data_IF_866892388980
#
_entry.id   IF_866892388980
#
_cell.length_a   1.000
_cell.length_b   1.000
_cell.length_c   1.000
_cell.angle_alpha   90.00
_cell.angle_beta   90.00
_cell.angle_gamma   90.00
#
_symmetry.space_group_name_H-M   'P 1'
#
loop_
_entity.id
_entity.type
_entity.pdbx_description
1 polymer ?
#
# COMPACT_ATOMS: atom_id res chain seq x y z
N UNK A 1 -25.24 -12.50 17.01
CA UNK A 1 -26.52 -11.47 16.92
C UNK A 1 -27.49 -12.01 18.19
N UNK A 2 -27.73 -13.41 17.93
CA UNK A 2 -28.75 -13.75 18.93
C UNK A 2 -28.79 -13.04 20.50
N UNK A 3 -27.74 -13.26 21.13
CA UNK A 3 -27.54 -12.93 22.74
C UNK A 3 -27.61 -11.75 22.84
N UNK A 4 -27.19 -10.97 21.34
CA UNK A 4 -26.98 -9.60 21.81
C UNK A 4 -28.08 -8.39 21.45
N UNK A 5 -29.57 -9.59 21.06
CA UNK A 5 -31.14 -9.17 21.16
C UNK A 5 -31.59 -9.25 22.62
N UNK A 6 -30.77 -10.11 23.47
CA UNK A 6 -31.41 -10.77 24.98
C UNK A 6 -30.55 -9.85 26.07
N UNK A 7 -29.13 -9.84 25.56
CA UNK A 7 -28.26 -8.87 26.41
C UNK A 7 -27.32 -8.07 25.73
N UNK A 8 -27.81 -6.61 25.38
CA UNK A 8 -26.68 -6.02 24.22
C UNK A 8 -25.69 -5.40 25.06
N UNK A 9 -25.75 -5.23 26.42
CA UNK A 9 -24.76 -4.23 27.00
C UNK A 9 -23.40 -5.48 26.67
N UNK A 10 -23.72 -6.74 26.59
CA UNK A 10 -22.45 -7.78 27.29
C UNK A 10 -22.03 -7.99 25.91
N UNK A 11 -22.76 -8.31 24.43
CA UNK A 11 -22.90 -9.12 23.37
C UNK A 11 -22.49 -8.19 22.30
N UNK A 12 -23.29 -6.63 22.24
CA UNK A 12 -23.03 -6.04 21.56
C UNK A 12 -21.21 -5.66 20.99
N UNK A 13 -20.47 -5.68 22.14
CA UNK A 13 -18.65 -5.48 21.71
C UNK A 13 -18.40 -6.82 20.63
N UNK A 14 -18.82 -7.84 21.22
CA UNK A 14 -18.20 -9.03 20.25
C UNK A 14 -19.39 -8.76 18.86
N UNK A 15 -20.40 -8.71 18.80
CA UNK A 15 -20.62 -8.65 17.34
C UNK A 15 -20.28 -7.56 16.53
N UNK A 16 -19.80 -6.52 17.11
CA UNK A 16 -19.40 -5.50 16.24
C UNK A 16 -17.84 -5.73 16.06
N UNK A 17 -17.00 -6.29 16.81
CA UNK A 17 -15.98 -6.82 16.68
C UNK A 17 -15.88 -8.12 15.91
N UNK A 18 -16.61 -8.98 15.53
CA UNK A 18 -17.17 -10.03 14.66
C UNK A 18 -16.96 -9.34 13.35
N UNK A 19 -18.01 -8.99 12.92
CA UNK A 19 -18.44 -7.79 11.60
C UNK A 19 -16.86 -7.49 11.37
N UNK A 20 -16.49 -6.19 12.24
CA UNK A 20 -15.49 -5.48 11.35
C UNK A 20 -14.65 -6.88 10.93
N UNK A 21 -14.04 -7.84 11.85
CA UNK A 21 -13.46 -8.76 11.44
C UNK A 21 -14.11 -9.83 10.15
N UNK A 22 -14.61 -9.93 9.85
CA UNK A 22 -15.25 -10.66 8.56
C UNK A 22 -15.05 -9.63 7.59
N UNK A 23 -15.52 -8.08 7.60
CA UNK A 23 -15.30 -7.40 6.64
C UNK A 23 -14.27 -7.43 6.07
N UNK A 24 -13.02 -7.44 7.07
CA UNK A 24 -11.72 -7.62 7.07
C UNK A 24 -11.35 -8.74 5.88
N UNK A 25 -12.06 -10.01 6.34
CA UNK A 25 -11.74 -11.02 5.75
C UNK A 25 -12.07 -11.34 3.99
N UNK A 26 -13.36 -10.86 3.84
CA UNK A 26 -13.97 -10.74 2.76
C UNK A 26 -13.77 -9.57 1.48
N UNK A 27 -13.33 -8.52 2.60
CA UNK A 27 -13.08 -6.99 1.66
C UNK A 27 -12.50 -6.87 0.16
N UNK A 28 -11.18 -8.24 0.29
CA UNK A 28 -10.53 -7.92 -0.44
C UNK A 28 -11.45 -9.48 -1.40
N UNK A 29 -12.27 -9.80 -1.60
CA UNK A 29 -12.81 -10.18 -2.36
C UNK A 29 -13.98 -9.29 -3.71
N UNK A 30 -13.44 -9.23 -5.09
CA UNK A 30 -14.26 -8.16 -5.66
C UNK A 30 -15.32 -8.20 -5.68
N UNK A 31 -15.98 -9.56 -5.46
CA UNK A 31 -18.00 -10.04 -5.57
C UNK A 31 -18.22 -9.63 -3.78
N UNK A 32 -17.13 -9.55 -3.30
CA UNK A 32 -18.34 -9.77 -1.68
C UNK A 32 -17.95 -8.14 -1.04
N UNK A 33 -17.61 -6.85 -2.06
CA UNK A 33 -17.08 -6.17 -1.14
C UNK A 33 -17.90 -5.05 -0.96
N UNK A 34 -19.49 -5.09 -1.75
CA UNK A 34 -20.82 -4.97 -0.38
C UNK A 34 -20.82 -5.13 0.39
N UNK A 35 -20.73 -6.53 0.44
CA UNK A 35 -21.02 -7.47 1.53
C UNK A 35 -20.42 -6.98 3.04
N UNK A 36 -19.06 -6.80 2.88
CA UNK A 36 -17.68 -5.93 3.25
C UNK A 36 -18.48 -4.72 4.05
N UNK A 37 -18.37 -3.88 3.22
CA UNK A 37 -18.91 -2.37 3.34
C UNK A 37 -20.38 -2.72 4.53
N UNK A 38 -21.14 -3.12 3.92
CA UNK A 38 -22.70 -3.20 5.02
C UNK A 38 -22.04 -4.07 6.25
N UNK A 39 -21.32 -5.47 6.17
CA UNK A 39 -20.61 -5.53 8.06
C UNK A 39 -19.88 -4.57 8.30
N UNK A 40 -19.46 -3.82 7.79
CA UNK A 40 -18.66 -2.49 8.75
C UNK A 40 -19.60 -1.81 8.88
N UNK A 41 -20.35 -1.07 8.28
CA UNK A 41 -21.66 -0.63 8.52
C UNK A 41 -22.11 -0.57 9.46
N UNK A 42 -22.43 -1.60 9.98
CA UNK A 42 -23.39 -2.44 11.23
C UNK A 42 -22.40 -2.66 12.31
N UNK A 43 -21.02 -2.91 12.37
CA UNK A 43 -20.23 -2.96 13.03
C UNK A 43 -20.10 -1.23 13.75
N UNK A 44 -19.71 -0.65 12.63
CA UNK A 44 -19.61 0.99 13.19
C UNK A 44 -21.23 1.21 13.83
N UNK A 45 -22.08 0.95 13.07
CA UNK A 45 -23.49 1.74 14.25
C UNK A 45 -23.32 0.96 16.05
N UNK A 46 -22.66 -0.20 16.11
CA UNK A 46 -22.77 -0.65 17.34
C UNK A 46 -21.75 -0.10 17.97
N UNK A 47 -20.55 -0.05 17.50
CA UNK A 47 -19.55 0.81 17.91
C UNK A 47 -20.07 2.21 18.35
N UNK A 48 -20.57 2.93 17.90
CA UNK A 48 -21.46 4.24 18.16
C UNK A 48 -22.19 4.20 19.05
N UNK A 49 -23.15 3.27 19.07
CA UNK A 49 -24.21 3.29 20.41
C UNK A 49 -23.07 3.04 21.55
N UNK A 50 -22.52 1.84 21.65
CA UNK A 50 -21.40 1.43 22.99
C UNK A 50 -20.13 2.71 23.44
N UNK A 51 -20.42 3.77 22.02
CA UNK A 51 -19.60 4.78 22.70
C UNK A 51 -20.23 5.87 23.37
N UNK A 52 -21.55 6.23 23.70
CA UNK A 52 -22.22 6.84 23.90
C UNK A 52 -22.09 6.83 24.95
N UNK A 53 -22.27 5.17 25.89
CA UNK A 53 -22.22 5.06 27.33
C UNK A 53 -20.97 5.32 28.03
N UNK A 54 -19.70 4.50 26.99
CA UNK A 54 -18.31 4.17 27.68
C UNK A 54 -17.33 4.62 26.37
N UNK A 55 -17.19 5.87 26.10
CA UNK A 55 -16.38 6.47 24.69
C UNK A 55 -14.94 5.75 24.97
N UNK A 56 -14.12 6.41 26.25
CA UNK A 56 -12.88 5.82 26.46
C UNK A 56 -12.69 4.30 25.82
N UNK A 57 -13.93 3.24 25.85
CA UNK A 57 -13.88 1.87 25.67
C UNK A 57 -13.96 1.49 23.85
N UNK A 58 -14.68 2.31 23.88
CA UNK A 58 -15.41 1.81 22.32
C UNK A 58 -14.86 3.09 21.19
N UNK A 59 -14.43 3.88 21.57
CA UNK A 59 -13.80 4.53 20.47
C UNK A 59 -12.73 4.24 20.30
N UNK A 60 -11.63 3.62 20.30
CA UNK A 60 -11.18 2.74 19.55
C UNK A 60 -12.02 1.82 18.25
N UNK A 61 -12.29 1.08 19.09
CA UNK A 61 -13.37 0.50 17.70
C UNK A 61 -14.48 1.23 16.82
N UNK A 62 -14.49 2.29 17.13
CA UNK A 62 -15.32 3.46 16.20
C UNK A 62 -14.02 3.49 14.96
N UNK A 63 -12.93 4.04 15.41
CA UNK A 63 -11.95 4.59 14.72
C UNK A 63 -11.09 3.68 13.42
N UNK A 64 -10.98 2.68 14.35
CA UNK A 64 -10.45 0.94 13.70
C UNK A 64 -11.41 0.57 12.54
N UNK A 65 -12.65 0.95 12.62
CA UNK A 65 -13.73 0.17 12.04
C UNK A 65 -14.04 1.53 10.66
N UNK A 66 -13.78 2.45 11.00
CA UNK A 66 -13.83 3.80 10.09
C UNK A 66 -12.62 3.76 9.00
N UNK A 67 -11.13 3.50 9.94
CA UNK A 67 -10.17 3.64 8.72
C UNK A 67 -10.42 2.03 7.87
N UNK A 68 -10.91 1.13 8.07
CA UNK A 68 -10.90 0.02 7.49
C UNK A 68 -11.88 0.35 6.23
N UNK A 69 -13.31 0.74 6.87
CA UNK A 69 -14.03 0.87 5.83
C UNK A 69 -13.75 2.25 4.55
N UNK A 70 -12.92 3.06 5.24
CA UNK A 70 -12.02 4.19 3.96
C UNK A 70 -11.10 3.13 3.29
N UNK A 71 -10.36 2.53 3.69
CA UNK A 71 -9.71 1.66 2.82
C UNK A 71 -10.46 0.62 1.85
N UNK A 72 -11.49 0.15 2.24
CA UNK A 72 -12.75 -0.47 1.05
C UNK A 72 -13.18 0.24 0.22
N UNK A 73 -13.16 1.52 0.56
CA UNK A 73 -14.13 2.49 -0.40
C UNK A 73 -12.86 3.76 -1.15
N UNK A 74 -12.05 4.09 -0.40
CA UNK A 74 -11.13 4.53 -1.67
C UNK A 74 -10.52 4.33 -3.28
N UNK A 75 -10.87 2.97 -3.36
CA UNK A 75 -10.35 2.59 -4.42
C UNK A 75 -11.86 2.88 -5.83
N UNK A 76 -13.27 3.21 -5.02
CA UNK A 76 -13.86 3.49 -6.45
C UNK A 76 -14.38 5.11 -6.59
N UNK A 77 -13.16 5.70 -7.08
CA UNK A 77 -13.54 6.98 -8.12
C UNK A 77 -14.81 7.83 -7.44
N UNK A 78 -16.11 7.57 -7.52
CA UNK A 78 -16.90 8.35 -6.96
C UNK A 78 -16.55 8.35 -5.35
N UNK A 79 -16.29 7.69 -4.53
CA UNK A 79 -16.62 7.49 -3.37
C UNK A 79 -15.16 7.93 -2.69
N UNK A 80 -13.95 8.59 -3.05
CA UNK A 80 -12.87 9.53 -2.29
C UNK A 80 -13.23 10.20 -1.77
N UNK A 81 -14.39 10.83 -1.79
CA UNK A 81 -14.58 11.86 -0.68
C UNK A 81 -15.01 11.79 0.69
N UNK A 82 -16.16 10.01 0.11
CA UNK A 82 -16.82 9.26 1.49
C UNK A 82 -15.32 9.04 2.76
N UNK A 83 -14.41 8.00 1.11
CA UNK A 83 -12.75 7.85 2.29
C UNK A 83 -12.05 8.80 2.81
N UNK A 84 -12.33 9.90 2.98
CA UNK A 84 -11.54 10.67 2.93
C UNK A 84 -12.35 11.19 4.55
N UNK A 85 -13.24 11.73 4.00
CA UNK A 85 -14.09 11.91 5.60
C UNK A 85 -14.17 10.91 6.38
N UNK A 86 -14.13 9.66 6.12
CA UNK A 86 -13.97 8.52 7.11
C UNK A 86 -12.38 8.46 8.13
N UNK A 87 -11.97 8.64 7.28
CA UNK A 87 -9.96 9.03 8.00
C UNK A 87 -10.20 9.73 8.42
N UNK A 88 -10.94 11.17 8.49
CA UNK A 88 -10.30 12.36 9.35
C UNK A 88 -11.30 11.85 10.50
N UNK A 89 -12.44 11.43 10.50
CA UNK A 89 -12.90 11.10 11.67
C UNK A 89 -12.08 10.11 12.20
N UNK A 90 -11.55 8.96 12.08
CA UNK A 90 -10.77 8.22 12.29
C UNK A 90 -9.58 9.03 12.89
N UNK A 91 -8.69 9.54 12.54
CA UNK A 91 -7.78 10.35 12.69
C UNK A 91 -7.79 11.36 13.84
N UNK A 92 -9.39 11.77 13.97
CA UNK A 92 -9.75 13.23 15.09
C UNK A 92 -9.88 11.96 16.69
N UNK A 93 -10.40 10.74 16.27
CA UNK A 93 -10.64 10.55 17.42
C UNK A 93 -9.79 9.64 17.87
N UNK A 94 -8.53 8.99 16.77
CA UNK A 94 -7.06 8.76 17.29
C UNK A 94 -5.94 9.55 18.20
N UNK A 95 -6.21 10.88 17.62
CA UNK A 95 -5.75 11.95 17.83
C UNK A 95 -5.75 12.35 19.54
N UNK A 96 -7.36 12.37 19.77
CA UNK A 96 -7.44 12.27 21.06
C UNK A 96 -7.13 11.15 22.45
N UNK A 97 -7.07 9.95 21.21
CA UNK A 97 -7.08 8.93 22.45
C UNK A 97 -5.43 9.09 22.88
N UNK A 98 -4.25 9.30 21.72
CA UNK A 98 -3.13 9.89 22.21
C UNK A 98 -2.46 10.85 22.47
N UNK A 99 -3.57 11.27 23.02
CA UNK A 99 -3.30 12.38 23.94
C UNK A 99 -3.08 12.01 25.75
N UNK A 100 -3.91 10.64 26.06
CA UNK A 100 -4.23 10.25 27.16
C UNK A 100 -3.10 9.09 27.37
N UNK A 101 -3.21 7.77 25.84
CA UNK A 101 -2.09 6.81 25.81
C UNK A 101 -1.30 6.64 24.62
N UNK A 102 -0.69 7.91 24.45
CA UNK A 102 0.43 8.48 23.03
C UNK A 102 1.09 7.21 22.74
N UNK A 103 1.76 5.63 23.60
CA UNK A 103 2.04 4.15 23.40
C UNK A 103 1.24 3.72 22.81
N UNK A 104 0.27 3.46 22.63
CA UNK A 104 -0.90 2.65 22.31
C UNK A 104 -1.63 3.27 20.93
N UNK A 105 -1.56 4.45 21.00
CA UNK A 105 -2.27 5.13 19.62
C UNK A 105 -2.03 5.91 19.09
N UNK A 106 -0.20 6.47 19.26
CA UNK A 106 0.37 6.54 17.91
C UNK A 106 0.62 5.53 16.86
N UNK A 107 0.98 4.53 16.48
CA UNK A 107 1.12 3.43 15.49
C UNK A 107 -0.34 3.95 14.81
N UNK A 108 -1.67 3.66 15.29
CA UNK A 108 -2.72 4.01 14.74
C UNK A 108 -2.86 5.44 14.17
N UNK A 109 -2.15 6.55 14.40
CA UNK A 109 -2.55 7.84 14.34
C UNK A 109 -1.62 7.83 13.18
N UNK A 110 -0.59 7.36 13.08
CA UNK A 110 0.44 7.37 11.82
C UNK A 110 0.11 6.35 10.49
N UNK A 111 -0.38 5.16 10.76
CA UNK A 111 -1.38 4.44 10.10
C UNK A 111 -2.39 5.33 9.18
N UNK A 112 -2.99 6.03 9.86
CA UNK A 112 -4.21 6.91 9.47
C UNK A 112 -3.85 8.43 8.49
N UNK A 113 -2.56 8.76 9.05
CA UNK A 113 -1.99 9.86 8.23
C UNK A 113 -1.55 9.49 6.97
N UNK A 114 -0.41 8.16 7.00
CA UNK A 114 -0.58 7.63 5.65
C UNK A 114 -1.38 7.15 4.66
N UNK A 115 -2.54 6.76 5.07
CA UNK A 115 -3.52 6.09 4.34
C UNK A 115 -4.06 7.47 4.30
N UNK A 116 -4.45 8.72 4.17
CA UNK A 116 -4.95 9.86 4.25
C UNK A 116 -3.92 10.46 2.94
N UNK A 117 -2.70 10.77 3.18
CA UNK A 117 -1.87 10.78 2.63
C UNK A 117 -1.61 10.34 1.37
N UNK A 118 -2.04 9.14 1.36
CA UNK A 118 -2.24 8.28 0.28
C UNK A 118 -2.96 8.73 -1.04
N UNK A 119 -4.18 8.80 -0.03
CA UNK A 119 -5.46 9.18 -1.14
C UNK A 119 -5.37 10.35 -0.96
N UNK A 120 -4.82 11.54 -0.87
CA UNK A 120 -4.85 13.05 -1.83
C UNK A 120 -3.81 12.95 -2.86
N UNK A 121 -2.54 11.79 -2.35
CA UNK A 121 -1.46 12.29 -3.37
C UNK A 121 -1.40 12.62 -4.67
N UNK A 122 -2.29 12.31 -5.47
CA UNK A 122 -2.69 12.37 -6.77
C UNK A 122 -3.24 13.54 -7.25
N UNK A 123 -3.86 14.38 -5.83
CA UNK A 123 -5.06 15.45 -6.60
C UNK A 123 -3.77 16.70 -6.43
N UNK A 124 -3.34 17.28 -7.55
CA UNK A 124 -2.10 17.90 -7.82
C UNK A 124 -2.23 19.35 -7.12
N UNK A 125 -3.55 19.97 -6.42
CA UNK A 125 -3.45 21.30 -5.81
C UNK A 125 -3.15 20.82 -4.14
N UNK A 126 -3.28 19.44 -3.26
CA UNK A 126 -3.65 19.05 -2.54
C UNK A 126 -2.23 17.75 -2.10
N UNK A 127 -1.03 18.07 -2.81
CA UNK A 127 0.46 17.28 -2.91
C UNK A 127 1.26 18.04 -1.81
N UNK A 128 1.00 19.36 -1.28
CA UNK A 128 1.40 19.76 -0.29
C UNK A 128 0.67 19.21 1.17
N UNK A 129 -0.50 19.08 1.26
CA UNK A 129 -0.99 18.31 2.12
C UNK A 129 -0.40 16.88 2.52
N UNK A 130 -0.55 16.20 1.01
CA UNK A 130 -0.34 14.97 1.51
C UNK A 130 0.94 14.60 1.97
N UNK A 131 2.06 15.61 1.41
CA UNK A 131 3.58 15.78 2.11
C UNK A 131 3.08 15.92 3.92
N UNK A 132 2.99 16.74 4.03
CA UNK A 132 2.52 17.43 5.48
C UNK A 132 2.26 15.85 6.44
N UNK A 133 1.22 15.26 5.63
CA UNK A 133 0.54 14.20 6.52
C UNK A 133 1.82 13.00 6.43
N UNK A 134 2.30 12.87 5.59
CA UNK A 134 3.40 11.90 5.30
C UNK A 134 4.49 12.06 6.17
N UNK A 135 4.79 13.42 6.54
CA UNK A 135 5.96 13.33 7.52
C UNK A 135 5.09 13.90 8.98
N UNK A 136 4.47 13.92 9.21
CA UNK A 136 4.02 13.65 10.15
C UNK A 136 3.68 12.01 10.70
N UNK A 137 3.39 11.45 10.03
CA UNK A 137 3.55 9.88 9.73
C UNK A 137 4.86 8.83 10.25
N UNK A 138 5.78 9.99 9.22
CA UNK A 138 7.05 9.09 9.54
C UNK A 138 7.64 9.45 10.94
N UNK A 139 7.55 10.94 11.22
CA UNK A 139 8.16 11.14 12.55
C UNK A 139 7.79 10.29 13.91
N UNK A 140 6.26 10.26 14.05
CA UNK A 140 5.88 9.15 14.76
C UNK A 140 6.18 7.43 14.54
N UNK A 141 6.24 6.99 13.24
CA UNK A 141 6.89 5.76 13.01
C UNK A 141 8.35 5.90 13.56
N UNK A 142 9.43 6.89 12.99
CA UNK A 142 10.47 6.80 14.07
C UNK A 142 10.64 6.72 15.37
N UNK A 143 9.85 7.78 15.73
CA UNK A 143 9.90 7.92 17.31
C UNK A 143 9.41 6.13 17.62
N UNK A 144 8.63 5.14 17.35
CA UNK A 144 8.08 3.88 17.77
C UNK A 144 9.20 3.16 17.38
N UNK A 145 9.75 3.08 16.38
CA UNK A 145 10.99 2.78 15.47
C UNK A 145 11.92 2.70 16.44
N UNK A 146 12.31 3.79 17.58
CA UNK A 146 13.60 3.49 18.30
C UNK A 146 13.43 2.52 19.63
N UNK A 147 12.51 2.58 19.60
CA UNK A 147 11.65 1.44 20.74
C UNK A 147 11.49 -0.06 20.26
N UNK A 148 10.73 -0.08 19.08
CA UNK A 148 10.57 -2.04 18.51
C UNK A 148 11.08 -1.38 16.84
N UNK A 149 12.18 -1.50 16.30
CA UNK A 149 12.67 -1.45 15.49
C UNK A 149 11.90 -2.70 14.32
N UNK A 150 12.04 -3.74 14.84
CA UNK A 150 11.41 -4.62 13.91
C UNK A 150 10.06 -4.44 13.33
N UNK A 151 9.26 -4.02 14.50
CA UNK A 151 7.75 -3.52 14.08
C UNK A 151 7.50 -2.41 13.91
N UNK A 152 8.33 -1.35 13.50
CA UNK A 152 7.91 0.03 13.38
C UNK A 152 8.98 -0.13 12.07
N UNK A 153 9.93 -0.25 11.55
CA UNK A 153 11.12 -0.52 10.72
C UNK A 153 9.99 -0.27 9.31
N UNK A 154 8.79 -1.48 9.38
CA UNK A 154 8.04 -1.70 8.01
C UNK A 154 7.06 -0.68 7.36
N UNK A 155 6.69 -0.11 8.65
CA UNK A 155 6.07 1.68 8.24
C UNK A 155 6.85 2.51 8.14
N UNK A 156 8.03 2.99 8.51
CA UNK A 156 8.64 3.91 7.99
C UNK A 156 9.81 3.69 6.31
N UNK A 157 10.04 2.58 5.98
CA UNK A 157 9.88 2.06 4.51
C UNK A 157 8.69 2.47 3.76
N UNK A 158 7.72 2.26 4.52
CA UNK A 158 6.70 2.44 3.56
C UNK A 158 6.71 3.70 2.83
N UNK A 159 6.46 4.69 4.58
CA UNK A 159 5.89 5.94 4.38
C UNK A 159 7.07 6.83 3.62
N UNK A 160 8.54 6.63 3.97
CA UNK A 160 9.24 6.87 2.74
C UNK A 160 9.29 6.88 1.56
N UNK A 161 8.83 5.59 0.90
CA UNK A 161 8.89 5.36 -0.43
C UNK A 161 7.72 6.06 -1.07
N UNK A 162 6.58 6.21 -0.40
CA UNK A 162 5.34 6.71 -0.86
C UNK A 162 5.22 8.17 -0.65
N UNK A 163 6.31 9.32 0.21
CA UNK A 163 6.74 10.44 0.41
C UNK A 163 7.51 10.75 -0.90
N UNK A 164 8.18 9.54 -1.36
CA UNK A 164 9.52 9.88 -2.06
C UNK A 164 8.89 10.32 -3.75
N UNK A 165 7.94 8.88 -3.81
CA UNK A 165 7.22 8.32 -4.89
C UNK A 165 6.34 10.21 -4.77
N UNK A 166 5.44 10.86 -4.17
CA UNK A 166 5.13 12.16 -4.12
C UNK A 166 5.88 13.49 -4.68
N UNK A 167 6.87 13.28 -4.16
CA UNK A 167 8.14 14.18 -4.34
C UNK A 167 9.04 14.37 -5.81
N UNK A 168 8.88 12.88 -6.39
CA UNK A 168 9.51 12.63 -7.75
C UNK A 168 9.41 13.77 -8.86
N UNK A 169 8.29 13.64 -8.96
CA UNK A 169 7.42 14.77 -10.14
C UNK A 169 8.32 16.41 -9.96
N UNK A 170 8.46 16.54 -8.70
CA UNK A 170 9.29 18.00 -8.32
C UNK A 170 10.41 17.76 -9.09
N UNK A 171 11.30 18.38 -10.14
CA UNK A 171 12.03 18.16 -10.84
C UNK A 171 13.50 18.93 -10.03
N UNK A 172 13.01 19.87 -8.62
CA UNK A 172 13.79 20.92 -8.00
C UNK A 172 14.20 19.78 -6.73
N UNK A 173 13.43 18.57 -6.35
CA UNK A 173 13.12 17.72 -5.26
C UNK A 173 14.01 16.60 -6.07
N UNK A 174 14.66 15.88 -6.75
CA UNK A 174 15.27 14.74 -7.47
C UNK A 174 15.68 14.15 -6.64
N UNK A 175 16.75 15.10 -5.87
CA UNK A 175 17.66 14.33 -4.94
C UNK A 175 17.16 14.36 -3.35
N UNK A 176 16.65 15.15 -2.91
CA UNK A 176 15.57 14.71 -1.88
C UNK A 176 14.10 13.05 -2.29
N UNK A 177 14.28 12.99 -3.35
CA UNK A 177 13.34 11.76 -3.56
C UNK A 177 14.12 10.28 -3.15
N UNK A 178 15.45 11.03 -4.64
CA UNK A 178 16.48 9.76 -4.39
C UNK A 178 17.32 9.36 -3.04
N UNK A 179 17.12 10.41 -1.74
CA UNK A 179 17.55 10.35 -0.27
C UNK A 179 16.41 9.29 0.31
N UNK A 180 15.18 9.67 -0.33
CA UNK A 180 14.27 9.13 0.78
C UNK A 180 13.56 7.38 0.30
N UNK A 181 14.31 7.25 -1.30
CA UNK A 181 14.39 6.24 -1.67
C UNK A 181 15.13 5.12 -1.46
N UNK A 182 16.70 5.61 -1.27
CA UNK A 182 17.70 4.76 -0.65
C UNK A 182 17.25 4.87 0.60
N UNK A 183 16.45 5.35 2.02
CA UNK A 183 16.79 4.92 3.13
C UNK A 183 15.20 3.78 3.07
N UNK A 184 14.40 4.01 2.54
CA UNK A 184 13.45 2.74 2.37
C UNK A 184 14.22 1.37 1.83
N UNK A 185 15.16 1.86 0.74
CA UNK A 185 15.28 0.48 0.20
C UNK A 185 16.83 -0.25 1.34
N UNK A 186 16.96 0.53 2.00
CA UNK A 186 18.06 0.41 3.11
C UNK A 186 17.23 -0.51 4.45
N UNK A 187 15.93 -0.20 4.55
CA UNK A 187 15.10 -0.45 6.17
C UNK A 187 14.47 -1.76 5.44
N UNK A 188 14.04 -1.93 4.72
CA UNK A 188 13.20 -3.55 3.66
C UNK A 188 14.57 -4.05 3.25
N UNK A 189 15.36 -4.11 2.55
CA UNK A 189 17.05 -5.15 2.68
C UNK A 189 17.06 -5.33 4.31
N UNK A 190 17.30 -4.46 5.17
CA UNK A 190 17.59 -4.73 6.23
C UNK A 190 16.45 -5.66 6.84
N UNK A 191 15.21 -5.97 7.20
CA UNK A 191 13.67 -6.36 7.38
C UNK A 191 14.44 -7.94 6.36
N UNK A 192 14.52 -7.47 5.67
CA UNK A 192 14.14 -9.15 4.42
C UNK A 192 15.67 -9.89 4.69
N UNK A 193 16.32 -9.51 5.49
CA UNK A 193 17.65 -10.66 6.00
C UNK A 193 17.21 -11.20 6.88
N UNK A 194 16.26 -11.03 7.78
CA UNK A 194 15.53 -11.30 8.95
C UNK A 194 14.28 -12.92 8.08
N UNK A 195 13.36 -11.94 7.56
CA UNK A 195 12.50 -12.76 7.11
C UNK A 195 12.45 -12.23 5.65
N UNK A 196 12.86 -12.85 4.57
CA UNK A 196 13.15 -12.74 3.00
C UNK A 196 11.92 -12.77 2.36
N UNK A 197 11.07 -13.66 2.82
CA UNK A 197 9.90 -13.89 2.02
C UNK A 197 8.63 -13.48 2.54
N UNK A 198 8.69 -12.23 3.65
CA UNK A 198 7.88 -10.80 3.87
C UNK A 198 8.61 -9.84 3.08
N UNK A 199 9.44 -9.32 3.06
CA UNK A 199 10.01 -7.96 2.60
C UNK A 199 10.95 -7.68 1.53
N UNK A 200 10.88 -9.48 1.04
CA UNK A 200 12.14 -9.18 -0.33
C UNK A 200 10.43 -8.46 -1.60
N UNK A 201 9.08 -8.71 -1.41
CA UNK A 201 8.70 -7.88 -2.62
C UNK A 201 8.56 -6.38 -2.17
N UNK A 202 8.36 -6.02 -1.02
CA UNK A 202 8.85 -4.55 -0.56
C UNK A 202 9.54 -4.42 -1.02
N UNK A 203 10.94 -4.71 -1.16
CA UNK A 203 12.33 -4.53 -1.93
C UNK A 203 12.04 -4.56 -3.51
N UNK A 204 11.52 -4.87 -3.43
CA UNK A 204 11.26 -5.32 -5.25
C UNK A 204 9.88 -3.86 -5.56
N UNK A 205 9.30 -3.67 -4.45
CA UNK A 205 8.26 -2.64 -4.87
C UNK A 205 8.98 -1.24 -5.00
N UNK A 206 9.13 -0.72 -3.70
CA UNK A 206 10.56 0.60 -3.82
C UNK A 206 11.77 0.57 -4.64
N UNK A 207 12.09 -0.63 -5.42
CA UNK A 207 13.39 -0.67 -6.39
C UNK A 207 12.52 -0.16 -7.84
N UNK A 208 11.20 -1.17 -7.79
CA UNK A 208 10.34 -0.76 -9.22
C UNK A 208 9.88 0.93 -8.94
N UNK A 209 9.59 1.49 -8.16
CA UNK A 209 9.41 2.49 -7.89
C UNK A 209 10.54 3.89 -7.75
N UNK A 210 11.55 3.62 -7.74
CA UNK A 210 12.57 4.47 -8.27
C UNK A 210 13.55 4.12 -9.27
N UNK A 211 13.20 3.26 -10.15
CA UNK A 211 13.64 2.80 -11.28
C UNK A 211 12.85 3.62 -12.11
N UNK A 212 11.04 3.40 -11.97
CA UNK A 212 10.60 4.83 -12.61
C UNK A 212 10.60 6.01 -12.52
N UNK A 213 10.89 6.25 -11.43
CA UNK A 213 11.47 7.94 -10.87
C UNK A 213 12.55 8.12 -11.89
N UNK A 214 13.63 7.15 -11.92
CA UNK A 214 15.00 7.55 -13.15
C UNK A 214 14.41 7.54 -14.01
N UNK A 215 13.58 6.75 -14.65
CA UNK A 215 12.95 6.72 -16.25
C UNK A 215 12.48 8.44 -16.68
N UNK A 216 11.71 8.36 -15.52
CA UNK A 216 10.98 10.04 -15.31
C UNK A 216 12.22 11.19 -15.47
N UNK A 217 13.10 10.76 -14.79
CA UNK A 217 14.05 12.07 -14.24
C UNK A 217 15.37 12.13 -16.18
N UNK A 218 15.06 10.67 -17.18
CA UNK A 218 15.95 10.84 -17.79
C UNK A 218 16.91 10.40 -17.68
N UNK A 219 17.29 9.19 -16.74
CA UNK A 219 18.32 9.07 -16.29
C UNK A 219 18.12 7.28 -16.41
N UNK A 220 17.82 6.39 -17.82
CA UNK A 220 17.68 4.45 -17.80
C UNK A 220 19.09 4.06 -17.05
N UNK A 221 20.16 4.56 -17.32
CA UNK A 221 21.45 3.81 -17.21
C UNK A 221 21.52 3.89 -15.09
N UNK A 222 20.27 4.27 -14.48
CA UNK A 222 20.48 4.36 -13.13
C UNK A 222 19.12 3.52 -12.84
N UNK A 223 18.19 3.74 -13.85
CA UNK A 223 17.09 2.72 -13.62
C UNK A 223 17.17 0.92 -13.99
N UNK A 224 17.63 1.30 -14.97
CA UNK A 224 18.47 -0.23 -15.45
C UNK A 224 18.54 -1.55 -14.44
N UNK A 225 19.67 -0.89 -13.36
CA UNK A 225 20.18 -2.13 -12.14
C UNK A 225 19.15 -2.41 -11.34
N UNK A 226 18.50 -1.11 -11.03
CA UNK A 226 17.12 -1.40 -10.01
C UNK A 226 16.08 -2.38 -10.26
N UNK A 227 16.11 -2.02 -11.56
CA UNK A 227 14.47 -2.64 -12.16
C UNK A 227 14.77 -4.04 -12.82
N UNK A 228 16.46 -4.48 -12.97
CA UNK A 228 16.47 -5.87 -13.09
C UNK A 228 16.93 -6.17 -11.94
N UNK A 229 17.15 -5.86 -10.69
CA UNK A 229 17.22 -6.37 -9.30
C UNK A 229 15.72 -6.86 -8.83
N UNK A 230 14.82 -5.56 -9.59
CA UNK A 230 13.61 -5.99 -9.00
C UNK A 230 12.92 -7.28 -9.95
N UNK A 231 13.04 -7.04 -11.18
CA UNK A 231 12.69 -8.11 -11.36
C UNK A 231 12.98 -9.62 -10.98
N UNK A 232 14.64 -9.84 -10.85
CA UNK A 232 14.89 -11.23 -10.32
C UNK A 232 14.51 -11.29 -8.75
N UNK A 233 13.99 -10.15 -8.22
CA UNK A 233 13.69 -10.53 -6.58
C UNK A 233 12.29 -11.11 -6.30
N UNK A 234 11.67 -10.46 -7.22
CA UNK A 234 10.24 -10.52 -7.91
C UNK A 234 9.44 -11.83 -8.57
N UNK A 235 10.34 -12.42 -9.35
CA UNK A 235 9.67 -13.94 -10.59
C UNK A 235 10.05 -15.28 -9.50
N UNK A 236 10.76 -15.53 -8.36
CA UNK A 236 10.05 -16.76 -7.60
C UNK A 236 8.27 -16.61 -6.96
N UNK A 237 8.11 -15.46 -6.76
CA UNK A 237 6.95 -14.97 -6.04
C UNK A 237 6.00 -15.20 -7.28
N UNK A 238 6.16 -14.67 -8.55
CA UNK A 238 5.14 -14.45 -9.28
C UNK A 238 4.55 -15.38 -9.96
N UNK A 239 5.99 -16.78 -10.17
CA UNK A 239 5.54 -17.98 -10.33
C UNK A 239 5.09 -18.79 -9.57
N UNK A 240 5.02 -18.62 -8.41
CA UNK A 240 4.14 -19.33 -7.29
C UNK A 240 3.15 -18.73 -7.19
N UNK A 241 2.74 -17.14 -7.04
CA UNK A 241 1.50 -16.55 -6.48
C UNK A 241 1.28 -15.82 -7.50
N UNK A 242 0.59 -16.28 -8.67
CA UNK A 242 0.59 -15.25 -9.80
C UNK A 242 -0.39 -14.26 -9.62
N UNK A 243 -1.94 -14.74 -8.79
CA UNK A 243 -2.34 -13.93 -9.04
C UNK A 243 -2.26 -12.38 -7.99
N UNK A 244 -0.76 -12.51 -6.97
CA UNK A 244 -0.78 -11.61 -6.11
C UNK A 244 0.46 -11.22 -7.00
N UNK A 245 1.29 -11.82 -7.59
CA UNK A 245 2.81 -10.61 -7.72
C UNK A 245 2.67 -10.47 -8.95
N UNK A 246 2.20 -11.67 -10.54
CA UNK A 246 1.83 -11.44 -11.56
C UNK A 246 2.03 -10.52 -11.86
N UNK A 247 1.11 -9.38 -12.29
CA UNK A 247 0.52 -8.28 -12.78
C UNK A 247 2.10 -7.06 -12.03
N UNK A 248 2.59 -7.28 -11.09
CA UNK A 248 3.69 -6.47 -10.02
C UNK A 248 4.80 -6.74 -10.96
N UNK A 249 5.14 -8.14 -11.33
CA UNK A 249 6.47 -8.54 -11.88
C UNK A 249 6.16 -8.05 -13.57
N UNK A 250 4.70 -8.18 -14.60
CA UNK A 250 4.72 -7.90 -15.78
C UNK A 250 5.27 -6.29 -15.84
N UNK A 251 4.19 -5.74 -14.81
CA UNK A 251 4.93 -3.79 -15.04
C UNK A 251 6.34 -3.73 -14.87
N UNK A 252 7.33 -4.10 -13.83
CA UNK A 252 8.45 -3.90 -13.56
C UNK A 252 9.20 -4.38 -14.73
N UNK A 253 8.93 -5.55 -15.40
CA UNK A 253 9.81 -5.77 -16.73
C UNK A 253 9.51 -4.99 -17.80
N UNK A 254 8.18 -4.45 -17.92
CA UNK A 254 7.93 -3.31 -18.85
C UNK A 254 8.78 -2.17 -18.52
N UNK A 255 8.67 -1.78 -17.44
CA UNK A 255 9.70 -0.71 -16.94
C UNK A 255 10.94 -1.09 -17.01
N UNK A 256 11.64 -2.01 -17.51
CA UNK A 256 12.83 -2.92 -17.04
C UNK A 256 13.07 -2.60 -18.59
N UNK A 257 12.71 -3.12 -19.84
CA UNK A 257 12.64 -2.87 -20.85
C UNK A 257 12.44 -1.39 -21.44
N UNK A 258 12.02 -0.41 -20.81
CA UNK A 258 11.97 1.10 -21.49
C UNK A 258 13.34 1.23 -20.74
N UNK A 259 14.21 1.08 -20.08
CA UNK A 259 15.36 1.46 -19.33
C UNK A 259 16.55 0.69 -20.37
N UNK A 260 16.43 -0.39 -20.94
CA UNK A 260 17.32 -0.97 -21.58
C UNK A 260 17.03 -1.57 -23.40
N UNK A 261 15.95 -0.68 -24.34
CA UNK A 261 15.25 -1.18 -25.38
C UNK A 261 15.80 -1.63 -26.09
N UNK A 262 17.53 -1.59 -26.72
CA UNK A 262 18.50 -2.14 -27.28
C UNK A 262 18.74 -3.51 -26.92
N UNK A 263 18.42 -3.95 -26.13
CA UNK A 263 19.08 -5.40 -25.30
C UNK A 263 18.18 -6.01 -25.94
N UNK A 264 18.18 -6.73 -27.30
CA UNK A 264 16.82 -7.41 -27.99
C UNK A 264 16.46 -8.69 -26.80
N UNK A 265 17.76 -9.47 -26.61
CA UNK A 265 17.49 -10.71 -26.02
C UNK A 265 16.74 -10.69 -24.75
N UNK A 266 17.04 -9.68 -23.97
CA UNK A 266 16.29 -9.08 -22.53
C UNK A 266 15.24 -8.84 -22.99
N UNK A 267 14.74 -7.79 -23.61
CA UNK A 267 13.18 -7.19 -24.04
C UNK A 267 12.71 -8.70 -24.58
N UNK A 268 12.93 -9.78 -25.47
CA UNK A 268 12.44 -10.86 -25.66
C UNK A 268 12.31 -11.51 -24.52
N UNK A 269 13.17 -11.92 -23.95
CA UNK A 269 12.49 -12.85 -22.91
C UNK A 269 12.00 -12.36 -21.28
N UNK A 270 12.22 -10.71 -21.60
CA UNK A 270 11.58 -10.16 -20.36
C UNK A 270 9.54 -9.90 -20.57
N UNK A 271 9.85 -9.92 -22.00
CA UNK A 271 8.17 -9.73 -22.75
C UNK A 271 7.68 -11.14 -22.61
N UNK A 272 8.17 -12.22 -22.65
CA UNK A 272 7.89 -13.74 -22.44
C UNK A 272 7.06 -13.66 -20.99
N UNK A 273 8.06 -13.79 -20.24
CA UNK A 273 7.79 -13.71 -18.65
C UNK A 273 6.57 -12.63 -18.36
N UNK A 274 6.57 -11.73 -18.47
CA UNK A 274 5.49 -11.00 -18.65
C UNK A 274 4.31 -11.17 -19.13
N UNK A 275 4.25 -12.00 -19.94
CA UNK A 275 3.11 -12.18 -21.13
C UNK A 275 2.38 -14.05 -20.03
N UNK A 276 3.49 -14.85 -19.44
CA UNK A 276 3.39 -15.87 -18.82
C UNK A 276 2.34 -15.23 -17.41
N UNK A 277 3.32 -14.12 -16.83
CA UNK A 277 2.82 -14.49 -15.35
C UNK A 277 1.81 -13.15 -15.14
N UNK A 278 1.43 -12.10 -16.06
CA UNK A 278 0.26 -11.46 -16.13
C UNK A 278 -1.11 -12.02 -16.04
N UNK A 279 -1.99 -11.27 -15.05
CA UNK A 279 -3.63 -11.56 -14.56
C UNK A 279 -4.37 -10.44 -15.74
N UNK A 280 -3.48 -9.22 -15.64
CA UNK A 280 -4.19 -8.14 -16.43
C UNK A 280 -4.60 -8.45 -17.59
N UNK A 281 -5.53 -8.50 -18.79
CA UNK A 281 -5.65 -9.28 -20.25
C UNK A 281 -4.69 -7.83 -20.60
N UNK A 282 -4.80 -6.83 -20.45
CA UNK A 282 -4.05 -5.55 -21.27
C UNK A 282 -2.48 -5.71 -20.69
N UNK A 283 -1.92 -5.87 -19.43
CA UNK A 283 -0.92 -6.25 -19.51
C UNK A 283 -0.49 -7.81 -20.53
N UNK A 284 -1.33 -8.48 -20.42
CA UNK A 284 -1.19 -9.99 -21.13
C UNK A 284 -0.49 -9.67 -22.32
N UNK A 285 -1.79 -9.29 -23.03
CA UNK A 285 -2.01 -9.26 -24.01
C UNK A 285 -0.94 -8.18 -24.74
N UNK A 286 -0.20 -7.13 -24.83
CA UNK A 286 1.05 -6.35 -24.86
C UNK A 286 2.12 -6.69 -24.83
N UNK A 287 2.19 -7.79 -23.89
CA UNK A 287 3.49 -8.33 -23.45
C UNK A 287 3.77 -9.68 -24.53
N UNK A 288 2.50 -10.38 -24.91
CA UNK A 288 2.25 -11.55 -25.79
C UNK A 288 2.73 -10.90 -27.05
N UNK A 289 2.23 -9.63 -27.66
CA UNK A 289 2.49 -9.24 -29.15
C UNK A 289 3.94 -8.86 -29.31
N UNK A 290 4.47 -8.15 -28.61
CA UNK A 290 6.01 -8.12 -28.55
C UNK A 290 6.94 -9.45 -28.33
N UNK A 291 6.58 -10.43 -27.45
CA UNK A 291 6.91 -11.70 -27.01
C UNK A 291 7.16 -12.54 -28.77
N UNK A 292 5.43 -12.45 -29.46
CA UNK A 292 5.81 -12.80 -30.81
C UNK A 292 6.55 -12.36 -31.92
N UNK A 293 6.57 -11.02 -31.97
CA UNK A 293 7.26 -10.44 -32.74
C UNK A 293 9.18 -10.80 -32.63
N UNK A 294 9.83 -10.88 -30.93
CA UNK A 294 10.59 -11.69 -31.16
C UNK A 294 11.07 -12.92 -31.78
N UNK A 295 9.82 -13.86 -31.50
CA UNK A 295 10.26 -15.15 -32.50
C UNK A 295 9.92 -14.41 -34.10
N UNK A 296 9.47 -14.00 -34.03
CA UNK A 296 9.46 -13.99 -35.72
C UNK A 296 10.80 -13.46 -35.89
N UNK A 297 11.38 -12.40 -35.57
CA UNK A 297 12.68 -12.43 -35.72
C UNK A 297 13.89 -13.05 -35.71
N UNK A 298 13.60 -13.98 -34.78
CA UNK A 298 14.70 -15.03 -34.35
C UNK A 298 14.70 -16.40 -35.37
N UNK A 299 13.28 -16.68 -35.95
CA UNK A 299 13.27 -17.56 -37.40
C UNK A 299 13.58 -17.28 -38.74
N UNK A 300 13.78 -15.79 -38.53
CA UNK A 300 14.29 -15.23 -40.36
C UNK A 300 15.46 -14.72 -40.52
#
# INVERSE_FOLDING_TARGET
>A
RKLAKDNPHVYLPYVATTLNNLAILIGGEAQRRREAETLYKEALNHYRKLAKDNPHVYLPGVATTLNNLANLVRGEAPRREEAETLYKEALTIRRELAKHNPHVYLPDVAATLNNLAALIADEAQRRGEAETLYKEALDNYRKLAKDNPHVYLPDVAMTLNNMATLIADEARRQGEAETLYKEALDNYRKLAQDNPQVYLPDVANTLGAFGLAYLHWGLPNKAKPLLREATQILNPFAKQLPTVFGDKQAVILRLAVLADPEDTNFVCAAMTEAAEVAQNTDLKDTATEISNLCREVENN
#
